data_IF_275149692407
#
_entry.id   IF_275149692407
#
_cell.length_a   1.000
_cell.length_b   1.000
_cell.length_c   1.000
_cell.angle_alpha   90.00
_cell.angle_beta   90.00
_cell.angle_gamma   90.00
#
_symmetry.space_group_name_H-M   'P 1'
#
loop_
_entity.id
_entity.type
_entity.pdbx_description
1 polymer ?
#
# COMPACT_ATOMS: atom_id res chain seq x y z
N UNK A 1 -43.44 -8.54 -20.73
CA UNK A 1 -43.07 -9.50 -19.84
C UNK A 1 -41.70 -9.49 -19.65
N UNK A 2 -41.17 -8.65 -19.10
CA UNK A 2 -39.75 -8.48 -18.68
C UNK A 2 -38.95 -9.37 -17.68
N UNK A 3 -38.56 -10.36 -18.28
CA UNK A 3 -37.44 -11.37 -17.28
C UNK A 3 -36.55 -10.71 -16.97
N UNK A 4 -37.05 -10.74 -15.23
CA UNK A 4 -35.76 -10.55 -14.30
C UNK A 4 -34.34 -11.42 -13.94
N UNK A 5 -33.26 -10.88 -15.12
CA UNK A 5 -32.14 -11.65 -14.49
C UNK A 5 -32.38 -11.62 -13.27
N UNK A 6 -32.07 -12.91 -12.62
CA UNK A 6 -32.05 -13.69 -11.68
C UNK A 6 -30.35 -13.27 -10.99
N UNK A 7 -30.31 -12.08 -10.86
CA UNK A 7 -28.61 -12.49 -10.36
C UNK A 7 -28.24 -13.15 -9.27
N UNK A 8 -28.01 -14.62 -9.92
CA UNK A 8 -27.25 -15.47 -8.95
C UNK A 8 -25.90 -14.95 -8.07
N UNK A 9 -25.87 -14.46 -7.03
CA UNK A 9 -25.25 -14.47 -6.04
C UNK A 9 -24.04 -15.61 -6.20
N UNK A 10 -22.99 -16.06 -6.86
CA UNK A 10 -22.08 -16.62 -7.17
C UNK A 10 -21.26 -16.73 -5.76
N UNK A 11 -21.85 -17.93 -4.94
CA UNK A 11 -21.03 -18.17 -3.83
C UNK A 11 -19.69 -18.38 -3.79
N UNK A 12 -18.44 -17.60 -3.26
CA UNK A 12 -17.39 -17.78 -3.86
C UNK A 12 -16.83 -19.02 -3.14
N UNK A 13 -16.19 -19.30 -4.92
CA UNK A 13 -15.14 -20.97 -4.60
C UNK A 13 -13.51 -20.63 -4.24
N UNK A 14 -13.31 -21.95 -3.32
CA UNK A 14 -11.96 -21.88 -3.32
C UNK A 14 -10.69 -21.63 -4.51
N UNK A 15 -11.18 -21.94 -5.54
CA UNK A 15 -10.41 -21.47 -7.23
C UNK A 15 -11.40 -20.15 -7.60
N UNK A 16 -11.34 -19.15 -7.20
CA UNK A 16 -11.91 -18.43 -7.55
C UNK A 16 -11.03 -17.22 -7.90
N UNK A 17 -10.12 -17.31 -7.57
CA UNK A 17 -8.67 -16.54 -7.78
C UNK A 17 -8.18 -16.83 -9.22
N UNK A 18 -8.29 -18.34 -9.91
CA UNK A 18 -8.19 -18.51 -11.57
C UNK A 18 -8.77 -17.57 -12.47
N UNK A 19 -9.87 -16.80 -11.70
CA UNK A 19 -10.61 -15.67 -12.70
C UNK A 19 -9.81 -14.52 -12.54
N UNK A 20 -8.75 -14.25 -11.74
CA UNK A 20 -7.57 -13.17 -11.76
C UNK A 20 -6.98 -13.50 -12.72
N UNK A 21 -5.91 -12.20 -13.47
CA UNK A 21 -4.46 -12.50 -14.12
C UNK A 21 -3.55 -12.76 -13.55
N UNK A 22 -3.25 -14.33 -14.09
CA UNK A 22 -1.37 -14.72 -13.09
C UNK A 22 -0.57 -14.00 -12.92
N UNK A 23 -0.47 -12.57 -13.77
CA UNK A 23 0.53 -11.86 -14.03
C UNK A 23 0.85 -11.03 -12.48
N UNK A 24 2.11 -11.21 -11.87
CA UNK A 24 2.61 -10.38 -11.23
C UNK A 24 3.82 -9.19 -11.35
N UNK A 25 3.63 -8.59 -10.96
CA UNK A 25 5.09 -7.01 -11.09
C UNK A 25 5.76 -7.84 -9.81
N UNK A 26 6.65 -8.27 -10.35
CA UNK A 26 8.16 -8.99 -8.95
C UNK A 26 8.93 -8.42 -8.74
N UNK A 27 9.13 -7.68 -7.39
CA UNK A 27 10.36 -7.30 -7.36
C UNK A 27 11.51 -8.20 -6.70
N UNK A 28 10.79 -9.02 -6.15
CA UNK A 28 12.13 -10.27 -5.27
C UNK A 28 11.23 -11.41 -4.90
N UNK A 29 11.62 -12.31 -5.29
CA UNK A 29 10.88 -14.00 -4.96
C UNK A 29 12.18 -14.66 -4.70
N UNK A 30 11.35 -15.66 -3.55
CA UNK A 30 12.32 -16.54 -2.81
C UNK A 30 11.16 -18.21 -2.38
N UNK A 31 12.02 -18.64 -1.57
CA UNK A 31 10.59 -19.84 -1.04
C UNK A 31 9.93 -19.46 0.14
N UNK A 32 9.97 -18.25 0.90
CA UNK A 32 9.35 -18.18 1.97
C UNK A 32 8.58 -16.62 1.65
N UNK A 33 8.82 -15.60 0.54
CA UNK A 33 8.26 -14.62 0.36
C UNK A 33 8.22 -14.11 -1.25
N UNK A 34 7.33 -13.28 -1.48
CA UNK A 34 7.26 -12.83 -2.48
C UNK A 34 6.91 -11.03 -2.39
N UNK A 35 7.95 -9.96 -2.94
CA UNK A 35 7.51 -8.68 -2.91
C UNK A 35 7.36 -8.54 -4.17
N UNK A 36 5.84 -8.05 -4.56
CA UNK A 36 5.34 -7.16 -5.56
C UNK A 36 5.39 -5.99 -5.68
N UNK A 37 5.49 -5.42 -6.69
CA UNK A 37 5.24 -3.51 -7.12
C UNK A 37 3.57 -3.64 -7.77
N UNK A 38 2.83 -3.67 -6.92
CA UNK A 38 1.58 -2.74 -6.63
C UNK A 38 1.36 -1.89 -7.79
N UNK A 39 0.37 -1.91 -8.82
CA UNK A 39 -0.05 -0.75 -9.35
C UNK A 39 -1.41 -0.31 -9.30
N UNK A 40 -1.52 1.31 -9.20
CA UNK A 40 -2.33 2.07 -8.87
C UNK A 40 -3.92 1.48 -9.26
N UNK A 41 -5.03 1.78 -8.93
CA UNK A 41 -6.40 1.18 -9.10
C UNK A 41 -6.43 -0.62 -8.79
N UNK A 42 -5.77 -1.28 -8.76
CA UNK A 42 -5.59 -2.74 -8.12
C UNK A 42 -5.81 -3.15 -6.53
N UNK A 43 -6.92 -3.95 -6.36
CA UNK A 43 -7.19 -4.12 -4.99
C UNK A 43 -6.29 -4.29 -4.10
N UNK A 44 -5.54 -4.76 -2.85
CA UNK A 44 -4.99 -5.73 -2.12
C UNK A 44 -5.50 -7.07 -1.85
N UNK A 45 -6.96 -6.90 -1.18
CA UNK A 45 -7.84 -7.86 -1.26
C UNK A 45 -9.61 -7.69 -2.03
N UNK A 46 -10.39 -8.32 -2.24
CA UNK A 46 -11.37 -8.08 -2.59
C UNK A 46 -12.30 -7.33 -1.56
N UNK A 47 -13.13 -6.53 -2.28
CA UNK A 47 -14.14 -6.12 -1.36
C UNK A 47 -15.69 -6.50 -1.32
N UNK A 48 -16.67 -5.95 -0.73
CA UNK A 48 -17.68 -6.27 -0.64
C UNK A 48 -18.81 -6.47 -1.88
N UNK A 49 -18.35 -6.07 -2.82
CA UNK A 49 -18.47 -6.01 -4.37
C UNK A 49 -17.75 -7.05 -5.14
N UNK A 50 -16.88 -7.33 -4.67
CA UNK A 50 -16.40 -9.34 -4.81
C UNK A 50 -15.64 -8.56 -6.51
N UNK A 51 -14.34 -8.38 -6.25
CA UNK A 51 -13.64 -8.09 -7.69
C UNK A 51 -12.56 -9.05 -7.58
N UNK A 52 -13.04 -10.13 -8.48
CA UNK A 52 -12.10 -11.73 -8.84
C UNK A 52 -10.72 -10.73 -9.01
N UNK A 53 -10.18 -9.57 -9.58
CA UNK A 53 -8.61 -9.58 -9.82
C UNK A 53 -8.46 -8.72 -8.61
N UNK A 54 -8.11 -9.07 -7.39
CA UNK A 54 -7.16 -8.80 -6.36
C UNK A 54 -5.92 -8.73 -6.58
N UNK A 55 -5.01 -8.17 -6.12
CA UNK A 55 -3.14 -8.86 -5.69
C UNK A 55 -3.20 -10.20 -5.31
N UNK A 56 -4.24 -10.42 -3.99
CA UNK A 56 -3.90 -11.94 -3.59
C UNK A 56 -4.34 -12.62 -4.47
N UNK A 57 -5.80 -12.61 -5.14
CA UNK A 57 -5.95 -13.20 -5.97
C UNK A 57 -4.94 -13.57 -7.03
N UNK A 58 -4.27 -12.71 -7.66
CA UNK A 58 -3.18 -12.53 -8.85
C UNK A 58 -1.98 -13.42 -8.18
N UNK A 59 -1.70 -13.59 -6.86
CA UNK A 59 -0.14 -14.02 -5.98
C UNK A 59 -1.19 -15.40 -5.63
N UNK A 60 -2.07 -15.89 -5.56
CA UNK A 60 -2.61 -17.07 -5.63
C UNK A 60 -2.38 -18.01 -7.05
N UNK A 61 -2.66 -17.12 -7.63
CA UNK A 61 -2.81 -18.01 -9.21
C UNK A 61 -1.55 -17.99 -9.57
N UNK A 62 -0.77 -16.94 -9.50
CA UNK A 62 0.66 -17.58 -9.93
C UNK A 62 1.57 -18.53 -8.93
N UNK A 63 1.30 -18.52 -7.95
CA UNK A 63 1.88 -19.73 -7.11
C UNK A 63 1.55 -20.84 -7.76
N UNK A 64 -0.03 -20.73 -7.94
CA UNK A 64 -0.62 -22.30 -8.31
C UNK A 64 -0.10 -22.68 -9.86
N UNK A 65 -0.27 -21.79 -10.59
CA UNK A 65 0.75 -22.26 -12.12
C UNK A 65 1.83 -23.04 -11.96
N UNK A 66 3.01 -22.33 -10.63
CA UNK A 66 4.20 -22.63 -10.35
C UNK A 66 3.65 -23.87 -9.75
N UNK A 67 3.12 -24.26 -9.31
CA UNK A 67 3.27 -25.41 -8.29
C UNK A 67 3.33 -25.36 -6.85
N UNK A 68 3.47 -24.22 -6.26
CA UNK A 68 3.87 -24.10 -5.01
C UNK A 68 2.57 -23.67 -4.25
N UNK A 69 1.65 -23.26 -4.37
CA UNK A 69 -0.10 -23.55 -4.38
C UNK A 69 -0.74 -24.56 -4.85
N UNK A 70 -1.27 -25.80 -3.67
CA UNK A 70 -2.50 -26.48 -4.13
C UNK A 70 -3.83 -26.27 -3.51
N UNK A 71 -4.58 -25.48 -3.25
CA UNK A 71 -5.42 -25.63 -2.61
C UNK A 71 -6.43 -26.85 -1.90
N UNK A 72 -6.45 -27.99 -3.14
CA UNK A 72 -6.96 -29.42 -2.92
C UNK A 72 -6.35 -30.15 -1.73
N UNK A 73 -4.84 -29.95 -1.29
CA UNK A 73 -4.11 -30.20 -0.58
C UNK A 73 -5.04 -29.84 0.68
N UNK A 74 -4.37 -30.61 1.97
CA UNK A 74 -5.38 -30.15 2.87
C UNK A 74 -4.50 -29.47 3.50
N UNK A 75 -3.12 -29.53 3.75
CA UNK A 75 -2.05 -29.27 4.29
C UNK A 75 -1.25 -28.00 3.58
N UNK A 76 -2.19 -27.94 2.18
CA UNK A 76 -1.28 -26.42 1.58
C UNK A 76 -1.77 -24.82 2.53
N UNK A 77 -0.80 -24.81 2.62
CA UNK A 77 -0.73 -23.20 2.86
C UNK A 77 -1.10 -21.99 1.92
N UNK A 78 -2.71 -21.39 1.84
CA UNK A 78 -2.93 -20.32 1.07
C UNK A 78 -1.85 -19.05 0.97
N UNK A 79 -1.08 -18.74 0.41
CA UNK A 79 -0.24 -17.42 0.00
C UNK A 79 -1.36 -16.32 0.75
N UNK A 80 -0.56 -15.55 1.75
CA UNK A 80 -1.16 -14.34 2.20
C UNK A 80 -0.21 -13.28 2.42
N UNK A 81 -1.02 -11.52 2.23
CA UNK A 81 -0.21 -10.47 2.22
C UNK A 81 0.23 -10.10 3.13
N UNK A 82 0.91 -9.70 3.72
CA UNK A 82 0.82 -9.28 5.04
C UNK A 82 1.00 -7.79 5.45
N UNK A 83 0.79 -7.15 4.46
CA UNK A 83 1.06 -5.65 4.25
C UNK A 83 -0.22 -5.10 3.45
N UNK A 84 -0.78 -3.98 3.70
CA UNK A 84 -1.75 -3.52 2.18
C UNK A 84 -1.20 -1.87 2.45
N UNK A 85 -1.91 -1.54 1.24
CA UNK A 85 -2.00 -0.24 0.77
C UNK A 85 -2.63 0.03 -0.31
N UNK A 86 -3.41 1.40 -0.27
CA UNK A 86 -4.58 1.92 -1.02
C UNK A 86 -4.86 1.30 -2.11
N UNK A 87 -6.46 1.19 -2.37
CA UNK A 87 -6.14 0.59 -3.87
C UNK A 87 -5.60 1.47 -5.08
N UNK A 88 -5.64 3.05 -4.77
CA UNK A 88 -4.89 3.83 -5.88
C UNK A 88 -3.38 3.99 -5.46
N UNK A 89 -2.75 3.38 -4.42
CA UNK A 89 -1.51 3.76 -3.83
C UNK A 89 -0.61 2.54 -4.82
N UNK A 90 0.68 3.20 -5.30
CA UNK A 90 1.58 1.98 -6.02
C UNK A 90 2.26 2.06 -4.83
N UNK A 91 3.09 0.37 -5.45
CA UNK A 91 4.02 0.20 -4.46
C UNK A 91 4.43 -1.76 -3.98
N UNK A 92 5.26 -1.67 -3.08
CA UNK A 92 5.71 -2.81 -2.52
C UNK A 92 4.66 -3.37 -1.28
N UNK A 93 4.31 -4.57 -1.83
CA UNK A 93 3.64 -5.39 -0.78
C UNK A 93 3.80 -6.59 -0.86
N UNK A 94 3.97 -7.47 0.56
CA UNK A 94 4.47 -8.59 0.61
C UNK A 94 3.73 -9.92 0.81
N UNK A 95 4.26 -10.54 0.02
CA UNK A 95 3.11 -12.02 0.55
C UNK A 95 4.11 -13.01 1.13
N UNK A 96 3.49 -13.38 2.14
CA UNK A 96 3.83 -14.67 2.56
C UNK A 96 3.74 -15.91 1.81
N UNK A 97 4.66 -17.25 1.30
CA UNK A 97 4.78 -18.19 0.92
C UNK A 97 3.98 -19.28 1.69
N UNK A 98 4.67 -19.22 2.79
CA UNK A 98 4.23 -20.22 3.89
C UNK A 98 3.64 -19.63 4.78
N UNK A 99 3.37 -20.69 6.18
CA UNK A 99 2.69 -20.35 7.33
C UNK A 99 3.79 -19.55 8.50
N UNK A 100 4.84 -20.17 8.15
CA UNK A 100 6.34 -19.90 8.82
C UNK A 100 6.28 -18.15 8.91
N UNK A 101 6.68 -17.83 7.14
CA UNK A 101 7.22 -16.84 6.95
C UNK A 101 6.12 -16.18 7.19
N UNK A 102 4.56 -16.13 7.10
CA UNK A 102 3.65 -15.48 7.66
C UNK A 102 3.63 -14.90 9.17
N UNK A 103 3.83 -15.46 9.85
CA UNK A 103 3.84 -15.64 11.28
C UNK A 103 5.23 -14.58 11.54
N UNK A 104 6.60 -15.18 11.32
CA UNK A 104 7.48 -14.40 11.12
C UNK A 104 6.79 -12.81 10.85
N UNK A 105 6.80 -12.39 9.63
CA UNK A 105 6.77 -11.44 9.10
C UNK A 105 5.59 -10.18 10.14
N UNK A 106 4.30 -10.76 10.62
CA UNK A 106 3.28 -9.77 11.25
C UNK A 106 3.77 -9.97 12.41
N UNK A 107 4.86 -10.57 13.01
CA UNK A 107 5.66 -10.19 14.65
C UNK A 107 6.67 -9.22 13.81
N UNK A 108 7.54 -9.20 13.15
CA UNK A 108 8.44 -8.21 12.68
C UNK A 108 7.88 -7.12 12.60
N UNK A 109 6.84 -7.10 11.70
CA UNK A 109 5.58 -6.08 11.20
C UNK A 109 5.13 -5.10 12.57
N UNK A 110 4.30 -5.65 13.68
CA UNK A 110 4.08 -5.09 14.92
C UNK A 110 4.82 -4.83 15.16
N UNK A 111 6.28 -5.06 15.26
CA UNK A 111 7.41 -4.99 16.11
C UNK A 111 8.45 -3.65 15.13
N UNK A 112 7.76 -3.16 14.41
CA UNK A 112 8.20 -2.18 13.47
C UNK A 112 9.77 -2.48 13.15
N UNK A 113 10.34 -3.58 12.85
CA UNK A 113 11.23 -4.38 12.21
C UNK A 113 11.31 -4.00 10.58
N UNK A 114 10.13 -3.56 10.22
CA UNK A 114 10.49 -3.57 8.85
C UNK A 114 9.96 -2.01 8.52
N UNK A 115 10.77 -1.01 7.84
CA UNK A 115 10.99 0.35 7.53
C UNK A 115 10.29 0.30 6.26
N UNK A 116 9.28 1.10 6.17
CA UNK A 116 8.44 1.62 4.33
C UNK A 116 8.87 2.80 4.53
N UNK A 117 9.40 2.84 3.43
CA UNK A 117 9.37 4.37 2.77
C UNK A 117 8.69 4.60 1.50
N UNK A 118 7.85 5.48 1.15
CA UNK A 118 7.46 6.51 0.58
C UNK A 118 7.46 7.43 -0.56
N UNK A 119 7.25 7.54 -1.69
CA UNK A 119 7.77 8.69 -2.38
C UNK A 119 6.15 9.17 -2.58
N UNK A 120 6.06 10.62 -2.48
CA UNK A 120 4.80 11.36 -2.80
C UNK A 120 4.78 12.77 -3.38
N UNK A 121 4.12 13.38 -4.06
CA UNK A 121 4.26 14.17 -4.62
C UNK A 121 2.90 15.02 -3.87
N UNK A 122 3.74 16.36 -3.33
CA UNK A 122 1.88 17.39 -2.93
C UNK A 122 2.27 18.66 -3.61
N UNK A 123 1.24 19.23 -3.19
CA UNK A 123 0.82 20.38 -4.15
C UNK A 123 1.17 21.55 -3.15
N UNK A 124 1.80 22.31 -3.34
CA UNK A 124 2.56 23.41 -2.47
C UNK A 124 3.93 23.46 -2.35
N UNK A 125 4.60 24.23 -2.08
CA UNK A 125 6.13 24.28 -1.62
C UNK A 125 6.17 23.91 -0.08
N UNK A 126 6.54 23.10 0.80
CA UNK A 126 6.97 22.09 2.18
C UNK A 126 7.68 23.64 2.87
N UNK A 127 7.35 24.10 3.75
CA UNK A 127 8.15 24.94 4.24
C UNK A 127 9.76 24.71 5.37
N UNK A 128 9.48 23.31 6.51
CA UNK A 128 10.68 22.66 6.26
C UNK A 128 11.21 21.55 5.13
N UNK A 129 12.28 21.30 5.29
CA UNK A 129 13.02 20.54 4.34
C UNK A 129 12.78 19.13 5.20
N UNK A 130 12.75 18.59 6.44
CA UNK A 130 12.04 17.63 6.88
C UNK A 130 11.19 18.15 7.82
N UNK A 131 10.51 17.13 8.40
CA UNK A 131 9.90 17.50 9.86
C UNK A 131 8.88 16.04 10.03
N UNK A 132 9.11 15.59 11.40
CA UNK A 132 8.43 14.87 11.83
C UNK A 132 7.10 15.21 12.12
N UNK A 133 5.86 14.80 11.50
CA UNK A 133 4.24 14.94 11.77
C UNK A 133 3.87 14.04 12.72
N UNK A 134 3.44 14.17 13.93
CA UNK A 134 2.59 14.21 15.17
C UNK A 134 1.09 14.08 14.93
N UNK A 135 -0.13 13.14 15.15
CA UNK A 135 -1.46 13.66 14.72
C UNK A 135 -2.40 12.83 15.49
N UNK A 136 -3.31 12.58 15.65
CA UNK A 136 -4.04 11.88 16.08
C UNK A 136 -5.46 11.61 14.99
N UNK A 137 -5.49 10.30 14.82
CA UNK A 137 -6.15 9.36 13.35
C UNK A 137 -7.61 9.02 14.13
N UNK A 138 -8.65 9.60 13.73
CA UNK A 138 -9.97 9.07 13.61
C UNK A 138 -10.32 8.52 12.50
N UNK A 139 -11.28 7.30 12.16
CA UNK A 139 -11.57 6.50 11.11
C UNK A 139 -13.31 7.05 11.11
N UNK A 140 -13.91 7.89 9.89
CA UNK A 140 -15.28 7.56 9.79
C UNK A 140 -15.60 6.54 8.82
N UNK A 141 -16.16 5.32 9.36
CA UNK A 141 -16.75 3.99 8.22
C UNK A 141 -17.21 4.38 7.58
N UNK A 142 -18.66 4.73 7.45
CA UNK A 142 -19.58 5.44 6.68
C UNK A 142 -19.18 5.94 5.76
N UNK A 143 -18.43 7.15 5.78
CA UNK A 143 -17.39 7.46 4.59
C UNK A 143 -15.91 7.24 4.47
N UNK A 144 -15.72 5.84 4.69
CA UNK A 144 -14.50 5.66 4.75
C UNK A 144 -13.36 6.52 4.45
N UNK A 145 -12.90 7.46 5.52
CA UNK A 145 -12.34 8.56 6.14
C UNK A 145 -12.06 8.76 6.97
N UNK A 146 -10.61 9.34 7.06
CA UNK A 146 -9.88 9.91 8.35
C UNK A 146 -10.04 10.96 8.48
N UNK A 147 -10.04 11.65 9.59
CA UNK A 147 -9.87 12.58 9.82
C UNK A 147 -8.47 12.67 10.88
N UNK A 148 -7.54 14.19 10.80
CA UNK A 148 -6.23 14.49 12.20
C UNK A 148 -6.89 15.60 12.51
N UNK A 149 -6.30 15.01 13.90
CA UNK A 149 -6.60 16.73 15.09
C UNK A 149 -4.84 16.40 15.37
N UNK A 150 -4.39 17.93 15.90
CA UNK A 150 -3.28 17.84 16.36
C UNK A 150 -3.44 17.69 17.95
N UNK A 151 -4.52 17.57 18.62
CA UNK A 151 -5.24 17.27 19.97
C UNK A 151 -5.38 15.92 19.78
N UNK A 152 -5.19 14.88 21.05
CA UNK A 152 -5.54 13.84 21.22
C UNK A 152 -7.03 13.67 21.89
N UNK A 153 -7.76 12.85 21.68
CA UNK A 153 -8.70 12.61 22.03
C UNK A 153 -8.94 11.59 22.40
N UNK A 154 -10.41 10.92 23.12
CA UNK A 154 -10.45 9.51 23.44
C UNK A 154 -10.94 8.99 22.16
N UNK A 155 -10.75 7.52 22.26
CA UNK A 155 -10.33 6.99 20.57
C UNK A 155 -9.48 6.72 19.65
N UNK A 156 -8.94 7.98 19.75
CA UNK A 156 -7.75 8.50 18.18
C UNK A 156 -6.49 7.70 18.62
N UNK A 157 -6.30 7.20 17.32
CA UNK A 157 -4.96 6.67 17.54
C UNK A 157 -3.75 7.74 16.76
N UNK A 158 -2.77 7.56 17.83
CA UNK A 158 -1.18 8.69 17.29
C UNK A 158 -1.17 8.17 16.16
N UNK A 159 -0.49 9.10 15.10
CA UNK A 159 -0.06 8.77 13.97
C UNK A 159 1.44 9.50 13.89
N UNK A 160 2.80 9.30 13.28
CA UNK A 160 3.72 9.56 13.14
C UNK A 160 4.22 9.13 11.44
N UNK A 161 4.65 10.42 10.85
CA UNK A 161 4.66 10.65 9.56
C UNK A 161 5.99 11.12 9.65
N UNK A 162 7.20 10.99 9.21
CA UNK A 162 8.26 11.74 8.42
C UNK A 162 8.81 11.81 7.97
N UNK A 163 8.82 13.37 7.03
CA UNK A 163 9.18 13.27 5.53
C UNK A 163 10.43 13.99 5.51
N UNK A 164 11.02 13.78 4.04
CA UNK A 164 12.27 14.88 4.06
C UNK A 164 11.81 15.29 2.12
N UNK A 165 11.69 16.71 2.03
CA UNK A 165 11.83 17.32 0.60
C UNK A 165 13.08 16.70 -0.40
N UNK A 166 13.08 16.28 -0.98
CA UNK A 166 14.23 15.50 -2.19
C UNK A 166 13.98 16.67 -3.13
N UNK A 167 13.17 17.28 -3.90
CA UNK A 167 12.99 17.80 -4.83
C UNK A 167 11.55 19.23 -4.61
N UNK A 168 11.45 20.38 -5.15
CA UNK A 168 10.59 21.45 -4.69
C UNK A 168 10.26 22.16 -5.89
N UNK A 169 9.62 22.14 -6.41
CA UNK A 169 9.28 23.29 -7.34
C UNK A 169 8.46 24.32 -7.21
N UNK A 170 7.66 25.47 -7.35
CA UNK A 170 6.59 26.53 -7.20
C UNK A 170 5.41 26.12 -6.60
N UNK A 171 5.02 25.04 -7.31
CA UNK A 171 3.54 24.46 -7.06
C UNK A 171 3.63 22.92 -6.58
N UNK A 172 4.62 22.60 -6.56
CA UNK A 172 5.13 20.92 -5.85
C UNK A 172 5.69 20.37 -5.09
N UNK A 173 5.91 19.58 -4.30
CA UNK A 173 6.53 18.92 -3.57
C UNK A 173 7.04 17.78 -3.65
N UNK A 174 8.09 16.66 -4.39
CA UNK A 174 8.67 15.75 -4.06
C UNK A 174 9.04 15.03 -2.71
N UNK A 175 8.60 14.35 -2.06
CA UNK A 175 8.62 13.98 -0.45
C UNK A 175 9.21 12.55 -0.41
N UNK A 176 10.19 12.42 -0.06
CA UNK A 176 10.54 11.04 0.64
C UNK A 176 9.80 10.61 2.18
N UNK A 177 8.56 9.74 2.49
CA UNK A 177 8.12 10.32 4.24
C UNK A 177 8.46 8.76 4.31
N UNK A 178 8.98 8.85 5.55
CA UNK A 178 9.14 7.41 6.09
C UNK A 178 7.88 7.06 7.13
N UNK A 179 7.89 5.98 6.82
CA UNK A 179 6.41 5.93 7.26
C UNK A 179 5.78 4.91 8.82
N UNK A 180 6.58 5.98 9.74
CA UNK A 180 6.37 5.11 11.40
C UNK A 180 5.48 4.67 11.85
N UNK A 181 4.22 4.71 12.01
CA UNK A 181 2.56 4.00 11.56
C UNK A 181 2.50 4.01 10.62
N UNK A 182 1.52 2.63 10.39
CA UNK A 182 0.86 2.55 9.21
C UNK A 182 -0.93 2.36 9.52
N UNK A 183 -1.38 3.93 9.51
CA UNK A 183 -2.87 3.69 9.43
C UNK A 183 -3.55 3.81 8.45
N UNK A 184 -4.88 3.90 7.53
CA UNK A 184 -5.17 3.93 6.85
C UNK A 184 -5.33 5.31 6.35
N UNK A 185 -5.03 5.36 5.16
CA UNK A 185 -5.16 6.79 4.57
C UNK A 185 -4.19 7.70 4.92
N UNK A 186 -3.26 6.95 6.01
CA UNK A 186 -2.58 7.88 6.95
C UNK A 186 -1.62 9.10 6.01
N UNK A 187 -0.58 8.91 4.98
CA UNK A 187 0.01 9.74 4.52
C UNK A 187 -0.79 10.64 3.95
N UNK A 188 -1.53 10.39 3.30
CA UNK A 188 -2.56 11.29 2.84
C UNK A 188 -3.52 12.19 3.43
N UNK A 189 -4.10 11.94 4.67
CA UNK A 189 -4.83 12.85 5.63
C UNK A 189 -4.02 13.28 6.26
N UNK A 190 -3.03 13.18 6.49
CA UNK A 190 -1.64 13.45 7.13
C UNK A 190 -1.27 14.94 6.34
N UNK A 191 -0.51 14.78 5.45
CA UNK A 191 -0.46 15.32 4.43
C UNK A 191 -1.53 16.81 4.05
N UNK A 192 -2.75 16.25 3.67
CA UNK A 192 -3.79 17.32 3.35
C UNK A 192 -4.05 18.03 4.98
N UNK A 193 -3.62 17.67 6.38
CA UNK A 193 -4.24 18.61 7.07
C UNK A 193 -3.31 19.52 7.69
N UNK A 194 -1.88 19.52 6.81
CA UNK A 194 -0.62 20.73 7.13
C UNK A 194 -1.06 21.64 5.76
N UNK A 195 -2.09 21.36 4.84
CA UNK A 195 -2.53 22.41 3.90
C UNK A 195 -1.41 21.20 2.29
N UNK A 196 -0.75 20.35 2.68
CA UNK A 196 -0.34 20.03 1.39
C UNK A 196 -0.48 18.33 1.06
N UNK A 197 -1.92 18.78 0.25
CA UNK A 197 -2.48 17.05 -0.44
C UNK A 197 -2.20 16.78 -0.82
N UNK A 198 -2.06 15.32 -1.29
CA UNK A 198 -1.10 14.45 -2.88
C UNK A 198 -1.88 15.22 -4.38
N UNK A 199 -0.99 15.24 -4.75
CA UNK A 199 -1.78 15.67 -6.30
C UNK A 199 -2.38 13.86 -6.78
N UNK A 200 -3.53 14.17 -7.16
CA UNK A 200 -3.97 13.69 -7.76
C UNK A 200 -5.10 12.68 -6.44
N UNK A 201 -4.91 13.13 -5.22
CA UNK A 201 -6.56 12.37 -4.50
C UNK A 201 -7.34 12.86 -4.38
N UNK A 202 -8.16 12.50 -4.87
CA UNK A 202 -9.72 12.91 -5.13
C UNK A 202 -10.37 12.87 -3.71
N UNK A 203 -10.07 11.97 -2.59
CA UNK A 203 -10.28 11.62 -1.17
C UNK A 203 -9.60 13.07 -0.25
N UNK A 204 -8.70 13.46 -1.08
CA UNK A 204 -8.44 14.61 0.52
C UNK A 204 -7.68 15.66 -0.35
N UNK A 205 -7.53 15.76 -1.35
CA UNK A 205 -7.13 16.86 -2.18
C UNK A 205 -8.65 17.81 -2.88
N UNK A 206 -7.91 19.01 -3.24
CA UNK A 206 -9.27 19.80 -3.63
C UNK A 206 -9.21 19.69 -5.65
N UNK A 207 -10.25 19.38 -5.59
CA UNK A 207 -10.87 19.38 -7.21
C UNK A 207 -10.41 20.04 -7.92
N UNK A 208 -10.24 21.45 -7.82
CA UNK A 208 -9.64 22.13 -8.94
C UNK A 208 -8.16 21.89 -8.86
N UNK A 209 -7.11 21.69 -8.00
CA UNK A 209 -5.86 21.50 -7.99
C UNK A 209 -5.54 20.64 -8.75
N UNK A 210 -6.44 19.29 -8.43
CA UNK A 210 -6.03 18.07 -9.28
C UNK A 210 -6.50 17.52 -10.91
N UNK A 211 -7.40 18.71 -11.02
CA UNK A 211 -7.78 19.15 -12.78
C UNK A 211 -6.33 19.92 -13.31
N UNK A 212 -5.63 20.46 -12.61
CA UNK A 212 -4.44 21.13 -13.58
C UNK A 212 -3.24 20.04 -14.02
N UNK A 213 -2.97 18.71 -11.94
CA UNK A 213 -1.71 17.62 -12.59
C UNK A 213 -2.40 16.85 -13.17
N UNK A 214 -3.27 16.78 -13.75
CA UNK A 214 -3.57 14.83 -15.37
C UNK A 214 -3.36 14.09 -14.84
N UNK A 215 -3.19 14.13 -13.00
CA UNK A 215 -2.78 12.43 -12.61
C UNK A 215 -4.23 11.95 -12.01
N UNK A 216 -4.79 10.65 -12.46
CA UNK A 216 -5.32 10.10 -12.63
C UNK A 216 -5.51 8.99 -11.21
N UNK A 217 -4.28 9.14 -10.70
CA UNK A 217 -4.09 8.31 -8.69
C UNK A 217 -3.21 9.52 -8.40
N UNK A 218 -3.69 9.06 -6.93
CA UNK A 218 -2.62 9.83 -6.31
C UNK A 218 -1.18 9.35 -6.77
N UNK A 219 -0.71 10.64 -6.30
CA UNK A 219 1.14 10.47 -6.60
C UNK A 219 1.82 9.98 -5.15
N UNK A 220 1.39 8.70 -5.02
CA UNK A 220 2.09 8.15 -3.77
C UNK A 220 2.43 6.21 -3.96
N UNK A 221 3.66 6.32 -3.61
CA UNK A 221 4.52 5.04 -3.90
C UNK A 221 5.00 4.52 -2.94
N UNK A 222 4.96 3.25 -2.23
CA UNK A 222 5.41 2.41 -1.05
C UNK A 222 7.15 1.88 -2.12
N UNK A 223 7.73 2.99 -2.15
CA UNK A 223 8.91 2.73 -3.13
C UNK A 223 10.13 1.73 -2.75
N UNK A 224 10.11 1.68 -1.20
CA UNK A 224 11.41 0.93 -0.58
C UNK A 224 10.97 0.70 0.56
N UNK A 225 11.21 -1.05 0.89
CA UNK A 225 11.14 -2.21 1.86
C UNK A 225 12.62 -1.99 2.62
N UNK A 226 12.88 -1.72 3.84
CA UNK A 226 14.07 -2.38 4.56
C UNK A 226 13.99 -3.13 5.30
N UNK A 227 14.07 -4.56 6.06
CA UNK A 227 14.29 -5.79 6.87
C UNK A 227 15.10 -4.95 8.33
N UNK A 228 15.05 -4.96 8.75
CA UNK A 228 15.75 -4.09 10.04
C UNK A 228 15.77 -5.14 11.48
N UNK A 229 15.96 -6.44 11.30
CA UNK A 229 15.80 -7.01 12.45
C UNK A 229 16.31 -6.91 13.85
N UNK A 230 15.72 -6.82 15.16
CA UNK A 230 16.34 -6.55 16.04
C UNK A 230 16.65 -7.60 17.33
N UNK A 231 15.31 -9.10 16.54
CA UNK A 231 15.52 -10.07 17.78
C UNK A 231 15.37 -11.66 16.13
N UNK A 232 15.76 -12.20 16.74
CA UNK A 232 15.69 -13.62 15.36
C UNK A 232 13.99 -13.52 14.58
N UNK A 233 14.50 -14.01 13.41
CA UNK A 233 13.54 -14.19 12.42
C UNK A 233 13.42 -15.56 11.60
N UNK A 234 14.23 -16.19 12.31
CA UNK A 234 14.07 -17.74 12.23
C UNK A 234 14.33 -18.14 10.60
N UNK A 235 13.79 -18.59 9.85
CA UNK A 235 14.21 -18.92 8.28
C UNK A 235 14.01 -17.56 7.90
N UNK A 236 13.91 -16.47 8.01
CA UNK A 236 13.61 -14.88 7.09
C UNK A 236 14.89 -14.49 7.88
N UNK A 237 15.85 -14.96 8.66
CA UNK A 237 17.13 -13.89 9.23
C UNK A 237 18.20 -13.50 8.10
N UNK A 238 18.12 -14.61 7.15
CA UNK A 238 18.84 -13.92 5.58
C UNK A 238 18.43 -12.74 5.09
N UNK A 239 17.23 -12.32 5.31
CA UNK A 239 16.30 -10.60 5.00
C UNK A 239 17.30 -10.04 6.26
N UNK A 240 17.30 -9.91 7.54
CA UNK A 240 18.39 -8.62 8.07
C UNK A 240 18.96 -7.98 6.93
N UNK A 241 18.96 -6.55 7.33
CA UNK A 241 19.58 -5.65 7.07
C UNK A 241 19.40 -5.15 5.37
N UNK A 242 18.61 -6.42 4.68
CA UNK A 242 18.56 -5.99 3.05
C UNK A 242 17.55 -4.80 3.19
N UNK A 243 17.74 -4.27 1.56
CA UNK A 243 17.00 -3.60 0.58
C UNK A 243 16.68 -3.28 -0.01
N UNK A 244 14.77 -3.56 -0.55
CA UNK A 244 13.96 -3.62 -1.60
C UNK A 244 13.43 -2.46 -2.03
N UNK A 245 14.12 -1.85 -3.45
CA UNK A 245 13.36 -0.62 -4.32
C UNK A 245 12.98 -0.79 -5.49
N UNK A 246 11.64 0.22 -5.40
CA UNK A 246 10.89 -0.18 -7.05
C UNK A 246 12.32 1.32 -8.16
N UNK A 247 12.82 0.76 -8.62
CA UNK A 247 13.84 1.66 -9.35
C UNK A 247 12.95 2.91 -10.23
N UNK A 248 11.80 2.75 -10.95
CA UNK A 248 10.80 3.89 -11.56
C UNK A 248 9.48 3.60 -10.73
N UNK A 249 9.44 4.95 -10.50
CA UNK A 249 8.30 5.53 -9.74
C UNK A 249 7.31 6.62 -11.00
N UNK A 250 6.36 5.87 -11.41
CA UNK A 250 5.54 6.45 -12.37
C UNK A 250 5.64 7.92 -12.62
N UNK A 251 5.00 8.76 -11.12
CA UNK A 251 5.33 10.09 -11.10
C UNK A 251 6.64 10.94 -10.87
N UNK A 252 7.83 10.35 -10.96
CA UNK A 252 9.12 11.03 -10.47
C UNK A 252 9.43 11.38 -11.75
N UNK A 253 9.47 10.78 -12.64
CA UNK A 253 9.96 11.32 -13.51
C UNK A 253 9.33 12.34 -14.59
N UNK A 254 7.48 12.19 -14.28
CA UNK A 254 6.33 13.25 -14.83
C UNK A 254 6.91 14.27 -13.65
N UNK A 255 6.92 14.54 -12.42
CA UNK A 255 7.67 15.35 -11.66
C UNK A 255 8.54 16.61 -12.07
N UNK A 256 9.16 16.40 -12.93
CA UNK A 256 10.32 17.49 -13.77
C UNK A 256 9.55 18.07 -14.85
N UNK A 257 8.32 17.50 -15.18
CA UNK A 257 7.78 18.44 -16.09
C UNK A 257 6.55 18.82 -15.64
N UNK A 258 6.01 19.14 -14.59
CA UNK A 258 5.09 19.46 -13.86
C UNK A 258 5.11 21.06 -13.49
N UNK A 259 4.67 22.02 -13.53
CA UNK A 259 4.79 23.70 -14.18
C UNK A 259 4.51 23.91 -12.64
#
# INVERSE_FOLDING_TARGET
MYLKEEFFEQTPTEYDFLKAPKVVDCVYEDENILLLNKKPGLLVHPDENYHFDSLIARVQHYLYEKGEYQPQNENSFAPALVNRIDRNTSGIVIAAKNAEALRILNDKMRKRELHKYYLCVVHGKMEKKSDLLVGYLEKNESKNRVYISARPFPGAKTIQTKYRTLQQKEKYSLLEVDLLTGRTHQIRAHMASIGHPLVGDGKYGKNTQNRESRYKWQALCSYKLVFDFQTDAGILNYLNHREFTIPQVWFVDDFKNLK
#
